data_IF_050755151411
#
_entry.id   IF_050755151411
#
_cell.length_a   1.000
_cell.length_b   1.000
_cell.length_c   1.000
_cell.angle_alpha   90.00
_cell.angle_beta   90.00
_cell.angle_gamma   90.00
#
_symmetry.space_group_name_H-M   'P 1'
#
loop_
_entity.id
_entity.type
_entity.pdbx_description
1 polymer ?
#
# COMPACT_ATOMS: atom_id res chain seq x y z
N UNK A 1 -3.05 9.13 0.57
CA UNK A 1 -2.23 8.24 0.50
C UNK A 1 -2.91 7.08 0.97
N UNK A 2 -3.31 5.71 0.23
CA UNK A 2 -4.36 4.64 0.20
C UNK A 2 -3.40 3.89 0.07
N UNK A 3 -3.38 2.58 0.86
CA UNK A 3 -2.73 1.63 0.30
C UNK A 3 -4.27 0.37 0.43
N UNK A 4 -4.33 0.29 -1.44
CA UNK A 4 -5.41 -0.79 -1.19
C UNK A 4 -5.77 -1.54 -0.74
N UNK A 5 -6.33 -2.08 -0.26
CA UNK A 5 -6.86 -4.07 0.41
C UNK A 5 -7.58 -4.71 0.09
N UNK A 6 -8.31 -4.28 -1.32
CA UNK A 6 -9.85 -5.28 -1.86
C UNK A 6 -9.63 -6.75 -1.78
N UNK A 7 -8.51 -7.10 -1.74
CA UNK A 7 -8.42 -8.98 -0.97
C UNK A 7 -7.01 -8.67 -0.48
N UNK A 8 -7.13 -8.79 1.44
CA UNK A 8 -5.80 -8.39 1.76
C UNK A 8 -5.57 -9.82 2.07
N UNK A 9 -6.02 -10.95 1.88
CA UNK A 9 -5.62 -12.30 2.17
C UNK A 9 -4.83 -12.75 0.94
N UNK A 10 -4.94 -12.14 -0.22
CA UNK A 10 -4.02 -12.44 -1.12
C UNK A 10 -3.87 -11.31 -2.17
N UNK A 11 -2.91 -11.13 -2.00
CA UNK A 11 -1.90 -9.97 -3.15
C UNK A 11 -2.14 -9.73 -4.33
N UNK A 12 -1.95 -11.54 -5.12
CA UNK A 12 -1.95 -11.19 -6.38
C UNK A 12 -3.33 -10.76 -6.87
N UNK A 13 -4.26 -11.10 -6.22
CA UNK A 13 -5.54 -10.96 -6.65
C UNK A 13 -5.84 -9.37 -6.22
N UNK A 14 -5.45 -8.87 -5.23
CA UNK A 14 -5.56 -7.71 -4.76
C UNK A 14 -5.06 -6.62 -5.89
N UNK A 15 -3.93 -7.20 -6.48
CA UNK A 15 -3.12 -5.92 -7.45
C UNK A 15 -4.00 -6.35 -8.55
N UNK A 16 -4.63 -7.34 -9.20
CA UNK A 16 -5.24 -7.56 -10.29
C UNK A 16 -6.65 -6.76 -10.27
N UNK A 17 -7.05 -6.04 -9.08
CA UNK A 17 -8.44 -5.64 -8.72
C UNK A 17 -8.08 -4.25 -8.92
N UNK A 18 -7.05 -3.38 -8.46
CA UNK A 18 -6.84 -1.87 -8.96
C UNK A 18 -6.55 -2.10 -10.07
N UNK A 19 -7.18 -0.76 -10.51
CA UNK A 19 -7.17 -0.29 -11.57
C UNK A 19 -5.90 0.84 -11.84
N UNK A 20 -5.65 1.08 -13.42
CA UNK A 20 -3.73 1.34 -13.64
C UNK A 20 -3.52 1.85 -13.24
N UNK A 21 -4.46 3.75 -13.02
CA UNK A 21 -3.90 4.61 -12.22
C UNK A 21 -3.84 4.56 -11.07
N UNK A 22 -4.17 3.97 -10.38
CA UNK A 22 -4.46 3.60 -8.31
C UNK A 22 -3.09 2.56 -8.23
N UNK A 23 -3.18 1.33 -9.45
CA UNK A 23 -1.89 0.45 -8.81
C UNK A 23 -0.73 1.01 -9.49
N UNK A 24 -0.72 2.14 -10.26
CA UNK A 24 0.88 2.47 -10.49
C UNK A 24 0.86 3.66 -8.86
N UNK A 25 0.29 4.00 -8.31
CA UNK A 25 0.23 4.69 -7.15
C UNK A 25 0.96 4.32 -5.82
N UNK A 26 -0.11 2.77 -5.99
CA UNK A 26 0.04 2.45 -5.04
C UNK A 26 1.57 1.66 -4.66
N UNK A 27 2.90 1.87 -5.60
CA UNK A 27 4.10 0.92 -4.93
C UNK A 27 4.22 2.22 -4.84
N UNK A 28 4.11 3.94 -5.61
CA UNK A 28 4.67 5.03 -4.83
C UNK A 28 4.00 5.28 -3.63
N UNK A 29 3.39 5.27 -3.11
CA UNK A 29 2.36 5.27 -1.89
C UNK A 29 3.14 3.93 -0.86
N UNK A 30 3.02 3.16 -1.12
CA UNK A 30 3.92 1.91 -0.43
C UNK A 30 5.38 2.44 0.21
N UNK A 31 6.13 3.06 -1.13
CA UNK A 31 7.33 3.55 -1.04
C UNK A 31 7.10 5.02 0.35
N UNK A 32 6.92 5.40 -0.03
CA UNK A 32 6.74 6.57 0.82
C UNK A 32 6.08 6.07 2.43
N UNK A 33 5.43 5.67 2.48
CA UNK A 33 5.15 4.71 4.04
C UNK A 33 6.01 4.44 4.22
N UNK A 34 6.72 3.55 3.60
CA UNK A 34 8.38 2.85 4.31
C UNK A 34 9.02 3.53 4.33
N UNK A 35 9.40 4.52 3.84
CA UNK A 35 10.37 6.21 4.03
C UNK A 35 10.14 6.82 5.34
N UNK A 36 8.40 7.21 5.86
CA UNK A 36 8.44 7.47 6.96
C UNK A 36 8.27 6.82 8.21
N UNK A 37 8.28 5.61 8.11
CA UNK A 37 8.45 4.43 8.99
C UNK A 37 9.63 4.11 9.26
N UNK A 38 10.53 4.40 8.42
CA UNK A 38 12.22 3.83 8.49
C UNK A 38 12.83 5.25 9.51
N UNK A 39 11.88 5.62 9.07
CA UNK A 39 12.66 8.00 10.27
C UNK A 39 12.18 7.16 11.12
N UNK A 40 11.15 6.86 11.11
CA UNK A 40 10.06 6.35 12.74
C UNK A 40 11.14 5.53 13.63
N UNK A 41 11.66 4.89 12.90
CA UNK A 41 12.62 4.13 13.45
C UNK A 41 13.27 4.40 14.22
N UNK A 42 14.45 5.05 13.14
CA UNK A 42 15.79 5.82 13.51
C UNK A 42 15.49 6.90 14.41
N UNK A 43 14.46 7.62 14.87
CA UNK A 43 14.00 8.55 15.54
C UNK A 43 12.26 8.74 15.75
N UNK A 44 12.01 7.75 17.32
CA UNK A 44 11.14 7.57 17.38
C UNK A 44 10.16 8.67 18.24
N UNK A 45 11.31 9.77 18.94
CA UNK A 45 10.90 11.11 19.00
C UNK A 45 10.79 12.48 18.08
N UNK A 46 10.81 12.09 16.96
CA UNK A 46 10.93 13.18 15.98
C UNK A 46 9.45 13.67 15.95
N UNK A 47 9.76 14.84 15.27
CA UNK A 47 8.11 14.82 14.89
C UNK A 47 8.29 14.63 12.98
N UNK A 48 8.20 13.93 12.49
CA UNK A 48 8.18 13.37 10.90
C UNK A 48 6.47 13.49 10.22
N UNK A 49 6.67 14.10 8.90
CA UNK A 49 5.42 14.66 8.36
C UNK A 49 5.16 13.04 8.34
N UNK A 50 3.50 12.85 7.90
CA UNK A 50 2.90 11.93 7.66
C UNK A 50 3.00 10.46 9.08
N UNK A 51 4.09 10.68 9.58
CA UNK A 51 4.05 9.62 10.55
C UNK A 51 2.42 9.19 11.44
N UNK A 52 1.61 10.42 11.46
CA UNK A 52 0.46 10.04 12.35
C UNK A 52 -0.86 9.81 11.01
N UNK A 53 -0.21 9.91 9.75
CA UNK A 53 -1.27 8.71 8.73
C UNK A 53 -1.81 8.15 8.90
N UNK A 54 -2.78 6.98 8.92
CA UNK A 54 -3.14 5.63 9.48
C UNK A 54 -1.90 4.36 8.57
N UNK A 55 -1.89 4.90 7.46
CA UNK A 55 -1.31 4.10 6.59
C UNK A 55 0.05 3.65 7.31
N UNK A 56 0.55 5.21 8.17
CA UNK A 56 2.24 4.95 8.22
C UNK A 56 2.09 4.08 9.85
N UNK A 57 1.22 4.92 10.54
CA UNK A 57 1.00 4.12 12.02
C UNK A 57 0.45 2.64 11.69
N UNK A 58 0.35 2.14 10.92
CA UNK A 58 -0.26 0.61 10.57
C UNK A 58 1.23 -0.02 10.23
N UNK A 59 1.54 0.69 9.72
CA UNK A 59 3.35 0.07 9.04
C UNK A 59 3.96 0.06 10.07
N UNK A 60 4.24 1.33 10.95
CA UNK A 60 4.89 1.50 11.85
C UNK A 60 4.73 0.35 13.34
N UNK A 61 3.08 0.06 13.26
CA UNK A 61 2.97 -0.71 14.46
C UNK A 61 3.58 -0.82 15.81
N UNK A 62 3.75 0.36 16.33
CA UNK A 62 4.04 0.27 17.46
C UNK A 62 5.79 0.38 17.71
N UNK A 63 6.24 0.21 16.68
CA UNK A 63 7.40 0.13 16.70
C UNK A 63 8.14 -1.48 16.26
N UNK A 64 7.01 -1.89 15.88
CA UNK A 64 7.15 -3.59 15.21
C UNK A 64 7.10 -3.49 14.17
N UNK A 65 7.72 -2.90 13.03
CA UNK A 65 6.59 -2.53 11.23
C UNK A 65 6.86 -3.27 10.70
N UNK A 66 5.95 -3.18 10.34
CA UNK A 66 5.65 -4.55 9.07
C UNK A 66 6.27 -4.05 7.65
N UNK A 67 7.38 -4.40 7.29
CA UNK A 67 7.98 -4.15 6.33
C UNK A 67 8.19 -5.43 5.60
N UNK A 68 8.26 -6.33 6.33
CA UNK A 68 8.06 -7.84 5.32
C UNK A 68 6.17 -7.43 4.21
N UNK A 69 5.45 -7.53 5.16
CA UNK A 69 3.84 -6.90 4.67
C UNK A 69 4.67 -5.93 3.17
N UNK A 70 4.68 -4.81 3.82
CA UNK A 70 4.91 -3.55 2.57
C UNK A 70 5.85 -4.04 1.43
N UNK A 71 6.29 -5.14 2.07
CA UNK A 71 7.52 -5.48 0.59
C UNK A 71 6.57 -6.23 -0.20
N UNK A 72 5.87 -7.43 0.44
CA UNK A 72 5.33 -8.14 -0.41
C UNK A 72 4.18 -7.61 -1.20
N UNK A 73 3.57 -6.46 -0.33
CA UNK A 73 2.39 -5.45 -1.28
C UNK A 73 3.12 -4.74 -2.51
N UNK A 74 4.08 -4.40 -2.28
CA UNK A 74 5.33 -3.80 -3.24
C UNK A 74 5.40 -4.24 -4.58
N UNK A 75 5.78 -5.70 -4.41
CA UNK A 75 6.33 -6.83 -5.36
C UNK A 75 4.89 -7.23 -5.87
N UNK A 76 3.67 -7.29 -5.36
CA UNK A 76 3.00 -7.81 -6.20
C UNK A 76 2.21 -6.68 -6.78
N UNK A 77 1.84 -5.61 -6.69
CA UNK A 77 1.81 -4.32 -7.53
C UNK A 77 2.87 -4.40 -8.30
N UNK A 78 3.76 -4.05 -8.29
CA UNK A 78 4.71 -4.18 -9.24
C UNK A 78 4.71 -5.23 -10.07
N UNK A 79 4.58 -6.38 -9.98
CA UNK A 79 4.36 -7.21 -10.78
C UNK A 79 3.37 -7.44 -11.38
N UNK A 80 2.50 -7.22 -11.27
CA UNK A 80 0.97 -7.21 -12.03
C UNK A 80 1.50 -5.70 -12.85
N UNK A 81 2.00 -4.35 -12.19
CA UNK A 81 1.85 -3.66 -13.50
C UNK A 81 2.67 -3.99 -14.59
N UNK A 82 4.30 -4.64 -14.52
CA UNK A 82 4.62 -5.22 -15.51
C UNK A 82 3.58 -6.23 -15.96
N UNK A 83 3.00 -7.22 -16.19
CA UNK A 83 2.20 -7.90 -16.29
C UNK A 83 0.79 -7.21 -17.55
N UNK A 84 0.82 -5.97 -17.08
CA UNK A 84 0.21 -5.10 -17.98
C UNK A 84 0.57 -4.19 -18.79
N UNK A 85 2.28 -4.58 -19.09
CA UNK A 85 3.07 -4.25 -19.72
C UNK A 85 4.06 -2.87 -19.89
N UNK A 86 3.44 -2.50 -18.34
CA UNK A 86 3.89 -1.11 -18.45
C UNK A 86 5.64 -1.25 -17.33
N UNK A 87 6.20 -0.84 -17.01
CA UNK A 87 7.52 -0.90 -16.20
C UNK A 87 8.14 0.62 -15.42
N UNK A 88 8.80 0.39 -14.44
CA UNK A 88 8.98 1.34 -13.65
C UNK A 88 10.43 1.85 -14.00
N UNK A 89 11.23 3.14 -13.48
CA UNK A 89 12.68 3.43 -13.81
C UNK A 89 13.05 2.54 -13.21
N UNK A 90 14.65 2.52 -13.59
CA UNK A 90 15.72 1.53 -12.91
C UNK A 90 15.71 2.10 -11.71
N UNK A 91 15.99 3.50 -11.56
CA UNK A 91 16.34 4.94 -10.45
C UNK A 91 15.50 4.19 -9.20
N UNK A 92 13.88 4.08 -9.74
CA UNK A 92 13.26 4.03 -9.01
C UNK A 92 12.99 2.58 -8.15
N UNK A 93 13.08 1.61 -9.30
CA UNK A 93 13.50 0.40 -8.13
C UNK A 93 14.57 0.32 -7.36
N UNK A 94 15.95 0.85 -8.26
CA UNK A 94 16.75 0.53 -6.72
C UNK A 94 16.34 1.52 -5.91
N UNK A 95 16.11 2.79 -5.64
CA UNK A 95 15.33 3.38 -4.32
C UNK A 95 14.31 2.36 -3.80
N UNK A 96 13.63 1.30 -3.95
CA UNK A 96 12.62 0.69 -3.64
C UNK A 96 14.17 -0.36 -2.32
N UNK A 97 14.53 -1.47 -3.54
CA UNK A 97 15.53 -1.74 -2.92
C UNK A 97 16.41 -1.59 -1.83
N UNK A 98 16.95 -0.04 -1.89
CA UNK A 98 17.76 0.49 -1.03
C UNK A 98 16.94 0.80 0.54
N UNK A 99 15.35 1.40 0.59
CA UNK A 99 14.67 1.54 1.60
C UNK A 99 14.91 -0.29 2.77
N UNK A 100 14.30 -1.68 1.69
CA UNK A 100 13.97 -2.17 2.36
C UNK A 100 15.79 -2.97 2.73
N UNK A 101 16.85 -2.37 2.08
CA UNK A 101 18.16 -3.16 2.70
C UNK A 101 18.56 -2.10 3.88
N UNK A 102 18.03 -1.06 4.06
CA UNK A 102 18.31 0.09 5.05
C UNK A 102 17.52 -0.51 6.48
N UNK A 103 16.17 -0.95 5.79
CA UNK A 103 15.34 -1.39 6.77
C UNK A 103 15.44 -2.78 7.47
N UNK A 104 16.52 -3.50 7.32
CA UNK A 104 17.04 -4.64 7.59
C UNK A 104 17.79 -4.30 8.82
N UNK A 105 18.39 -3.41 9.42
CA UNK A 105 18.57 -2.94 10.67
C UNK A 105 17.72 -3.44 11.96
N UNK A 106 16.38 -3.52 11.60
CA UNK A 106 15.50 -3.09 12.46
C UNK A 106 14.81 -4.70 12.44
N UNK A 107 15.54 -5.56 11.60
CA UNK A 107 14.74 -7.34 11.05
C UNK A 107 14.86 -7.57 12.80
N UNK A 108 15.28 -7.69 13.43
CA UNK A 108 15.13 -8.08 14.72
C UNK A 108 13.73 -7.76 15.40
N UNK A 109 13.00 -6.92 15.30
CA UNK A 109 11.57 -6.30 15.39
C UNK A 109 10.71 -6.64 14.67
N UNK A 110 10.96 -6.50 13.70
CA UNK A 110 9.90 -6.99 12.69
C UNK A 110 8.76 -7.75 12.34
N UNK A 111 7.16 -7.20 12.49
CA UNK A 111 6.27 -7.79 12.45
C UNK A 111 5.85 -8.87 11.17
N UNK A 112 5.68 -9.93 10.84
CA UNK A 112 5.57 -10.88 9.85
C UNK A 112 4.08 -10.86 9.63
N UNK A 113 2.77 -9.88 10.10
CA UNK A 113 1.76 -9.98 10.30
C UNK A 113 1.42 -9.21 8.90
N UNK A 114 -0.50 -9.66 8.01
CA UNK A 114 -0.36 -8.71 7.32
C UNK A 114 -0.67 -7.56 7.82
N UNK A 115 -0.60 -6.48 7.30
CA UNK A 115 -1.61 -4.70 7.91
C UNK A 115 -3.35 -5.14 7.12
N UNK A 116 -4.03 -5.43 8.30
CA UNK A 116 -5.48 -5.54 7.78
C UNK A 116 -6.41 -4.66 8.54
N UNK A 117 -6.34 -3.22 8.37
CA UNK A 117 -7.37 -2.57 9.40
C UNK A 117 -7.57 -1.03 8.86
N UNK A 118 -7.44 -0.52 7.67
CA UNK A 118 -7.99 0.76 7.86
C UNK A 118 -8.15 0.52 6.30
N UNK A 119 -9.12 1.49 5.91
CA UNK A 119 -9.79 2.21 4.41
C UNK A 119 -9.90 3.89 5.34
N UNK A 120 -8.78 4.73 4.36
CA UNK A 120 -8.59 5.91 4.56
C UNK A 120 -9.74 6.80 3.07
N UNK A 121 -9.24 8.10 3.34
CA UNK A 121 -10.04 8.97 2.17
C UNK A 121 -11.06 9.31 1.70
N UNK A 122 -11.82 9.23 2.24
CA UNK A 122 -13.53 10.22 1.85
C UNK A 122 -14.41 9.05 2.59
N UNK A 123 -14.80 7.79 2.90
CA UNK A 123 -15.57 7.42 3.48
C UNK A 123 -15.24 7.30 4.77
N UNK A 124 -16.62 6.29 5.57
CA UNK A 124 -16.68 6.33 7.12
C UNK A 124 -14.94 5.42 7.22
N UNK A 125 -14.07 5.92 8.41
CA UNK A 125 -13.23 4.78 8.70
C UNK A 125 -13.37 3.46 9.39
N UNK A 126 -13.04 2.47 8.73
CA UNK A 126 -12.75 1.47 8.96
C UNK A 126 -11.94 1.34 10.21
N UNK A 127 -12.47 1.37 11.64
CA UNK A 127 -12.10 1.29 12.55
C UNK A 127 -10.56 0.05 12.22
N UNK A 128 -9.92 0.01 13.81
CA UNK A 128 -8.92 -0.98 13.81
C UNK A 128 -9.71 -2.51 14.08
N UNK A 129 -8.82 -3.58 13.50
CA UNK A 129 -8.93 -4.97 14.08
C UNK A 129 -10.43 -5.37 13.04
N UNK A 130 -10.56 -4.85 12.06
CA UNK A 130 -10.82 -5.52 10.95
C UNK A 130 -10.65 -6.71 10.46
N UNK A 131 -11.39 -7.71 10.47
CA UNK A 131 -10.50 -8.83 9.34
C UNK A 131 -10.94 -8.58 8.20
N UNK A 132 -9.29 -9.93 7.40
CA UNK A 132 -9.46 -9.86 5.97
C UNK A 132 -10.76 -9.66 5.29
N UNK A 133 -11.36 -10.60 5.92
CA UNK A 133 -12.94 -10.40 5.01
C UNK A 133 -13.74 -8.50 4.96
N UNK A 134 -13.86 -8.08 6.39
CA UNK A 134 -14.44 -6.86 6.56
C UNK A 134 -13.63 -6.03 6.04
N UNK A 135 -12.70 -6.21 6.17
CA UNK A 135 -11.20 -4.85 5.27
C UNK A 135 -11.63 -5.38 3.91
N UNK A 136 -11.58 -5.98 3.56
CA UNK A 136 -11.53 -6.34 1.78
C UNK A 136 -12.89 -5.83 1.67
N UNK A 137 -14.17 -6.10 2.04
CA UNK A 137 -15.17 -5.73 1.38
C UNK A 137 -15.29 -4.33 1.56
N UNK A 138 -14.72 -3.68 2.65
CA UNK A 138 -14.42 -2.14 2.77
C UNK A 138 -14.14 -1.35 1.47
N UNK A 139 -12.80 -1.93 0.61
CA UNK A 139 -11.85 -1.69 0.41
C UNK A 139 -12.35 -1.91 -1.29
N UNK A 140 -13.42 -2.91 -1.36
CA UNK A 140 -13.81 -3.02 -2.53
C UNK A 140 -14.85 -1.96 -2.89
N UNK A 141 -15.99 -1.72 -1.82
CA UNK A 141 -16.99 -0.56 -1.63
C UNK A 141 -16.51 0.79 -2.15
N UNK A 142 -14.84 1.18 -1.53
CA UNK A 142 -14.09 2.22 -1.70
C UNK A 142 -13.90 2.40 -3.09
N UNK A 143 -13.14 1.19 -3.79
CA UNK A 143 -12.96 1.56 -5.27
C UNK A 143 -14.21 1.30 -6.13
N UNK A 144 -15.48 1.24 -5.84
CA UNK A 144 -16.14 1.20 -6.46
C UNK A 144 -16.59 2.73 -6.86
N UNK A 145 -16.83 3.09 -5.76
CA UNK A 145 -17.37 4.43 -5.53
C UNK A 145 -16.55 5.20 -5.89
N UNK A 146 -14.98 5.16 -5.89
CA UNK A 146 -14.10 6.02 -6.90
C UNK A 146 -14.05 5.49 -8.74
N UNK A 147 -14.29 4.52 -8.68
CA UNK A 147 -14.50 4.08 -10.02
C UNK A 147 -15.92 4.74 -10.84
N UNK A 148 -16.80 4.83 -10.15
CA UNK A 148 -17.88 5.72 -10.27
C UNK A 148 -17.85 6.90 -10.48
N UNK A 149 -17.45 7.80 -9.61
CA UNK A 149 -16.93 9.15 -9.91
C UNK A 149 -15.74 9.28 -10.73
N UNK A 150 -15.40 8.48 -11.27
CA UNK A 150 -13.65 8.39 -12.31
C UNK A 150 -15.03 8.73 -13.64
N UNK A 151 -15.56 7.53 -14.02
CA UNK A 151 -16.89 7.69 -14.97
C UNK A 151 -17.47 8.76 -14.87
N UNK A 152 -18.34 9.39 -14.11
CA UNK A 152 -18.83 10.73 -14.08
C UNK A 152 -18.13 11.79 -14.54
N UNK A 153 -16.97 12.07 -14.53
CA UNK A 153 -15.80 13.02 -14.39
C UNK A 153 -15.49 12.53 -16.20
N UNK A 154 -15.53 11.43 -17.18
CA UNK A 154 -15.25 11.49 -18.23
C UNK A 154 -14.23 10.66 -18.54
N UNK A 155 -13.64 9.96 -17.23
CA UNK A 155 -12.13 9.50 -17.23
C UNK A 155 -12.48 8.08 -16.72
N UNK A 156 -13.05 7.19 -17.36
CA UNK A 156 -13.57 5.84 -16.28
C UNK A 156 -12.18 4.77 -16.30
N UNK A 157 -12.17 4.09 -15.11
CA UNK A 157 -11.08 3.66 -15.29
C UNK A 157 -11.00 1.95 -15.82
N UNK A 158 -9.78 2.17 -15.96
CA UNK A 158 -9.26 1.05 -17.04
C UNK A 158 -8.01 -0.06 -16.33
N UNK A 159 -8.25 -1.03 -16.57
CA UNK A 159 -7.54 -2.33 -16.78
C UNK A 159 -6.94 -2.80 -17.73
N UNK A 160 -5.55 -2.69 -17.93
CA UNK A 160 -5.09 -3.10 -19.17
C UNK A 160 -4.53 -4.59 -18.97
N UNK A 161 -4.92 -5.17 -20.44
CA UNK A 161 -4.92 -6.55 -20.25
C UNK A 161 -3.23 -6.75 -21.09
N UNK A 162 -2.64 -7.43 -20.71
CA UNK A 162 -1.21 -7.92 -21.66
C UNK A 162 -1.93 -8.22 -23.24
N UNK A 163 -1.25 -8.32 -24.53
CA UNK A 163 -1.96 -8.40 -25.30
C UNK A 163 -0.93 -10.20 -25.73
#
# INVERSE_FOLDING_TARGET
MNLFQPYPGDLKKNARTIDDKRLNKQVVEAYQVGNVVLRKMRDPNAKISWSNHPACRFVYNGGKPKFPWLRSYIEACDLEWRHRGFHRSEEFLAKIDTLFAEAEEYSATFSHEPVVAYVGGGLDVIEFGGTTRTVGAAYRKLLEQKWEKDREAGRPPKWTTPD
#
